data_IF_444794694625
#
_entry.id   IF_444794694625
#
_cell.length_a   1.000
_cell.length_b   1.000
_cell.length_c   1.000
_cell.angle_alpha   90.00
_cell.angle_beta   90.00
_cell.angle_gamma   90.00
#
_symmetry.space_group_name_H-M   'P 1'
#
loop_
_entity.id
_entity.type
_entity.pdbx_description
1 polymer ?
#
# COMPACT_ATOMS: atom_id res chain seq x y z
N UNK A 1 -37.46 28.53 -26.75
CA UNK A 1 -36.20 28.36 -27.53
C UNK A 1 -34.15 29.32 -27.09
N UNK A 2 -34.92 30.54 -27.00
CA UNK A 2 -33.36 31.44 -26.58
C UNK A 2 -33.14 30.96 -24.81
N UNK A 3 -33.66 30.26 -24.30
CA UNK A 3 -33.47 30.37 -22.38
C UNK A 3 -32.98 28.93 -22.38
N UNK A 4 -32.71 27.69 -23.36
CA UNK A 4 -32.34 26.07 -23.29
C UNK A 4 -30.88 26.63 -24.26
N UNK A 5 -30.61 27.00 -25.06
CA UNK A 5 -29.10 27.45 -25.72
C UNK A 5 -28.50 28.13 -25.24
N UNK A 6 -29.21 29.31 -24.12
CA UNK A 6 -27.96 30.19 -23.21
C UNK A 6 -27.46 29.26 -22.12
N UNK A 7 -28.32 28.38 -21.59
CA UNK A 7 -28.39 27.62 -20.15
C UNK A 7 -27.34 25.97 -20.32
N UNK A 8 -27.26 26.05 -21.89
CA UNK A 8 -26.61 25.04 -22.30
C UNK A 8 -24.72 25.60 -22.42
N UNK A 9 -24.87 27.11 -22.92
CA UNK A 9 -23.50 27.90 -23.74
C UNK A 9 -22.83 28.24 -21.66
N UNK A 10 -23.51 28.67 -20.79
CA UNK A 10 -23.36 28.75 -19.40
C UNK A 10 -22.79 27.30 -18.76
N UNK A 11 -23.54 25.81 -18.58
CA UNK A 11 -22.67 24.53 -18.48
C UNK A 11 -21.80 24.63 -19.07
N UNK A 12 -21.63 24.69 -21.04
CA UNK A 12 -20.26 24.85 -21.71
C UNK A 12 -19.24 25.53 -20.79
N UNK A 13 -19.14 26.61 -20.63
CA UNK A 13 -18.36 27.49 -20.12
C UNK A 13 -17.95 27.71 -18.80
N UNK A 14 -18.36 26.77 -18.05
CA UNK A 14 -18.17 26.47 -16.51
C UNK A 14 -17.53 25.13 -16.29
N UNK A 15 -17.89 23.97 -17.34
CA UNK A 15 -17.09 23.46 -18.05
C UNK A 15 -16.00 23.29 -18.02
N UNK A 16 -15.56 24.09 -18.86
CA UNK A 16 -14.54 24.56 -19.77
C UNK A 16 -13.24 25.28 -18.78
N UNK A 17 -14.05 26.67 -17.61
CA UNK A 17 -13.22 26.84 -16.84
C UNK A 17 -13.01 26.45 -15.25
N UNK A 18 -13.44 25.05 -15.29
CA UNK A 18 -13.10 23.59 -14.19
C UNK A 18 -12.06 22.68 -14.89
N UNK A 19 -12.43 22.79 -15.99
CA UNK A 19 -11.31 21.68 -16.66
C UNK A 19 -9.67 22.81 -16.41
N UNK A 20 -9.56 23.82 -16.92
CA UNK A 20 -8.63 24.90 -16.82
C UNK A 20 -8.07 25.12 -15.03
N UNK A 21 -9.15 24.71 -13.99
CA UNK A 21 -8.67 25.11 -13.10
C UNK A 21 -8.12 23.87 -12.28
N UNK A 22 -8.82 22.55 -13.02
CA UNK A 22 -7.69 21.30 -12.42
C UNK A 22 -6.56 21.27 -13.29
N UNK A 23 -6.45 21.55 -14.85
CA UNK A 23 -4.80 21.71 -14.95
C UNK A 23 -4.26 22.18 -14.46
N UNK A 24 -4.62 23.55 -13.88
CA UNK A 24 -3.85 24.38 -13.38
C UNK A 24 -2.99 24.07 -11.93
N UNK A 25 -3.84 23.37 -11.00
CA UNK A 25 -4.01 22.74 -9.85
C UNK A 25 -2.74 21.33 -9.90
N UNK A 26 -3.09 20.81 -11.09
CA UNK A 26 -2.30 19.51 -11.39
C UNK A 26 -0.79 20.04 -11.19
N UNK A 27 -0.85 20.86 -12.35
CA UNK A 27 0.47 21.78 -12.70
C UNK A 27 1.37 22.66 -11.40
N UNK A 28 0.67 22.74 -10.73
CA UNK A 28 0.96 23.79 -9.49
C UNK A 28 1.12 22.84 -8.24
N UNK A 29 0.46 21.38 -8.35
CA UNK A 29 0.82 20.49 -7.34
C UNK A 29 1.86 19.88 -7.57
N UNK A 30 1.70 19.47 -9.33
CA UNK A 30 3.76 18.72 -9.52
C UNK A 30 4.59 19.47 -9.90
N UNK A 31 4.66 21.00 -8.91
CA UNK A 31 5.88 21.87 -10.16
C UNK A 31 7.51 21.49 -9.39
N UNK A 32 8.33 22.07 -9.72
CA UNK A 32 9.47 21.87 -9.82
C UNK A 32 10.37 22.05 -8.60
N UNK A 33 9.88 22.82 -7.33
CA UNK A 33 10.11 23.20 -6.38
C UNK A 33 10.05 22.24 -5.57
N UNK A 34 11.17 22.07 -4.80
CA UNK A 34 11.35 21.13 -3.87
C UNK A 34 10.91 21.11 -2.67
N UNK A 35 9.64 20.88 -2.36
CA UNK A 35 8.22 21.34 -1.69
C UNK A 35 7.29 19.64 -1.84
N UNK A 36 6.45 19.64 -0.54
CA UNK A 36 5.69 18.61 -0.68
C UNK A 36 4.66 19.59 -1.84
N UNK A 37 3.50 18.67 -2.42
CA UNK A 37 2.15 19.07 -2.99
C UNK A 37 1.50 19.94 -2.39
N UNK A 38 1.25 21.69 -2.22
CA UNK A 38 0.95 22.35 -2.18
C UNK A 38 -0.88 21.94 -1.75
N UNK A 39 -1.10 21.53 -0.22
CA UNK A 39 -2.87 21.56 -0.14
C UNK A 39 -4.03 21.79 -0.60
N UNK A 40 -4.06 22.82 -0.94
CA UNK A 40 -4.69 23.59 -2.18
C UNK A 40 -5.16 23.06 -3.07
N UNK A 41 -4.28 22.79 -4.08
CA UNK A 41 -4.47 21.63 -5.30
C UNK A 41 -4.44 20.36 -5.11
N UNK A 42 -4.28 19.82 -4.13
CA UNK A 42 -4.11 18.44 -4.10
C UNK A 42 -5.73 18.37 -3.46
N UNK A 43 -6.31 19.16 -2.79
CA UNK A 43 -7.64 19.42 -2.42
C UNK A 43 -8.74 19.44 -2.85
N UNK A 44 -8.29 20.23 -4.34
CA UNK A 44 -8.86 20.26 -5.66
C UNK A 44 -9.19 18.93 -6.41
N UNK A 45 -7.84 18.15 -6.84
CA UNK A 45 -8.03 16.94 -7.66
C UNK A 45 -8.30 16.06 -6.69
N UNK A 46 -8.24 15.85 -4.68
CA UNK A 46 -9.31 14.83 -4.31
C UNK A 46 -10.74 14.94 -4.64
N UNK A 47 -11.36 16.09 -4.50
CA UNK A 47 -12.83 17.43 -4.92
C UNK A 47 -13.21 16.39 -6.23
N UNK A 48 -12.35 16.58 -7.12
CA UNK A 48 -12.29 15.81 -8.48
C UNK A 48 -12.64 13.82 -8.75
N UNK A 49 -11.71 14.01 -8.00
CA UNK A 49 -11.90 12.30 -7.70
C UNK A 49 -12.82 11.79 -7.09
N UNK A 50 -13.87 12.73 -5.89
CA UNK A 50 -14.62 12.32 -5.28
C UNK A 50 -15.91 12.43 -5.42
N UNK A 51 -16.07 13.65 -6.27
CA UNK A 51 -17.48 14.15 -6.87
C UNK A 51 -17.37 13.79 -8.72
N UNK A 52 -16.54 13.85 -8.99
CA UNK A 52 -16.86 13.98 -10.61
C UNK A 52 -17.39 12.43 -11.24
N UNK A 53 -17.89 12.82 -12.43
CA UNK A 53 -18.34 11.88 -13.56
C UNK A 53 -17.25 10.84 -14.14
N UNK A 54 -17.26 9.49 -14.68
CA UNK A 54 -15.94 9.01 -15.42
C UNK A 54 -14.99 10.00 -16.56
N UNK A 55 -15.87 10.97 -16.54
CA UNK A 55 -15.21 11.78 -17.98
C UNK A 55 -13.50 12.58 -17.33
N UNK A 56 -14.19 13.26 -16.04
CA UNK A 56 -13.14 13.65 -15.54
C UNK A 56 -12.18 13.14 -14.53
N UNK A 57 -12.42 12.02 -14.24
CA UNK A 57 -11.59 11.18 -13.78
C UNK A 57 -10.39 10.84 -14.89
N UNK A 58 -10.82 10.61 -16.20
CA UNK A 58 -9.84 10.30 -17.16
C UNK A 58 -9.14 11.77 -17.68
N UNK A 59 -9.60 13.01 -17.45
CA UNK A 59 -9.32 14.43 -17.55
C UNK A 59 -7.92 14.24 -16.10
N UNK A 60 -8.03 14.31 -15.48
CA UNK A 60 -7.23 14.01 -14.07
C UNK A 60 -6.17 13.06 -13.88
N UNK A 61 -6.52 11.99 -14.38
CA UNK A 61 -5.35 10.84 -14.44
C UNK A 61 -4.78 11.25 -16.24
N UNK A 62 -5.52 11.94 -17.43
CA UNK A 62 -4.52 12.41 -18.31
C UNK A 62 -3.29 13.50 -17.96
N UNK A 63 -3.48 14.51 -17.26
CA UNK A 63 -3.29 15.43 -16.35
C UNK A 63 -1.86 14.81 -15.72
N UNK A 64 -2.04 13.80 -14.77
CA UNK A 64 -0.72 13.29 -13.94
C UNK A 64 0.12 12.40 -14.77
N UNK A 65 -0.29 11.33 -16.00
CA UNK A 65 0.04 10.74 -16.66
C UNK A 65 1.38 11.57 -17.69
N UNK A 66 0.48 12.74 -17.58
CA UNK A 66 1.43 13.97 -18.84
C UNK A 66 2.66 14.62 -17.55
N UNK A 67 1.94 14.74 -16.73
CA UNK A 67 3.66 14.83 -15.13
C UNK A 67 4.56 13.64 -14.89
N UNK A 68 4.08 12.44 -15.31
CA UNK A 68 4.55 10.97 -15.02
C UNK A 68 5.45 11.17 -16.07
N UNK A 69 5.52 11.53 -17.30
CA UNK A 69 6.17 11.59 -18.69
C UNK A 69 7.39 13.01 -18.61
N UNK A 70 7.11 13.90 -17.20
CA UNK A 70 8.23 14.64 -17.17
C UNK A 70 9.95 14.54 -17.11
N UNK A 71 10.70 14.56 -17.85
CA UNK A 71 12.25 14.49 -17.43
C UNK A 71 12.70 14.86 -15.99
N UNK A 72 11.97 16.32 -15.14
CA UNK A 72 12.60 16.45 -14.03
C UNK A 72 12.09 15.71 -12.94
N UNK A 73 12.52 14.73 -12.36
CA UNK A 73 12.49 13.98 -11.10
C UNK A 73 11.69 14.37 -9.98
N UNK A 74 11.84 16.27 -10.00
CA UNK A 74 10.72 16.21 -8.65
C UNK A 74 9.47 16.57 -8.87
N UNK A 75 9.10 17.06 -10.45
CA UNK A 75 7.57 16.92 -10.76
C UNK A 75 6.80 15.09 -11.10
N UNK A 76 7.74 14.29 -11.34
CA UNK A 76 7.29 13.16 -11.73
C UNK A 76 7.33 12.44 -10.31
N UNK A 77 8.04 13.37 -9.19
CA UNK A 77 7.94 12.00 -8.16
C UNK A 77 6.53 13.09 -6.97
N UNK A 78 6.19 14.24 -7.30
CA UNK A 78 5.24 14.71 -6.70
C UNK A 78 4.09 14.58 -7.68
N UNK A 79 3.73 14.08 -8.68
CA UNK A 79 3.00 13.07 -9.75
C UNK A 79 2.49 11.75 -9.28
N UNK A 80 3.93 11.18 -8.42
CA UNK A 80 2.99 9.96 -7.55
C UNK A 80 2.87 10.34 -6.20
N UNK A 81 3.76 10.97 -5.57
CA UNK A 81 2.88 11.63 -4.47
C UNK A 81 0.87 11.96 -4.17
N UNK A 82 1.06 12.63 -5.63
CA UNK A 82 -0.18 13.14 -6.05
C UNK A 82 -1.48 11.93 -6.01
N UNK A 83 -0.49 10.90 -6.96
CA UNK A 83 -1.40 9.60 -7.08
C UNK A 83 -1.50 8.75 -5.35
N UNK A 84 -0.79 8.88 -4.72
CA UNK A 84 -0.50 8.06 -3.81
C UNK A 84 -1.70 8.55 -2.76
N UNK A 85 -1.53 10.42 -2.61
CA UNK A 85 -2.92 11.47 -1.58
C UNK A 85 -4.16 10.92 -2.31
N UNK A 86 -4.23 10.80 -3.83
CA UNK A 86 -5.63 10.14 -4.05
C UNK A 86 -6.24 9.09 -3.80
N UNK A 87 -5.13 8.05 -3.82
CA UNK A 87 -5.51 6.94 -3.26
C UNK A 87 -5.95 6.49 -1.53
N UNK A 88 -5.78 7.40 -0.86
CA UNK A 88 -5.45 7.05 0.80
C UNK A 88 -6.94 8.30 0.75
N UNK A 89 -7.24 8.95 0.45
CA UNK A 89 -8.51 9.70 0.57
C UNK A 89 -10.16 9.68 0.54
N UNK A 90 -10.84 9.87 0.72
CA UNK A 90 -12.42 9.32 0.06
C UNK A 90 -12.82 8.45 -0.87
N UNK A 91 -11.94 9.04 -1.91
CA UNK A 91 -11.94 8.71 -3.57
C UNK A 91 -11.04 7.28 -3.71
N UNK A 92 -10.58 6.78 -2.87
CA UNK A 92 -8.96 5.88 -2.85
C UNK A 92 -9.91 4.76 -3.94
N UNK A 93 -10.85 3.80 -3.29
CA UNK A 93 -11.85 2.72 -4.64
C UNK A 93 -12.07 3.08 -6.03
N UNK A 94 -12.07 4.54 -6.25
CA UNK A 94 -12.69 5.06 -7.23
C UNK A 94 -11.26 5.37 -8.54
N UNK A 95 -10.81 5.70 -7.46
CA UNK A 95 -8.91 6.05 -7.98
C UNK A 95 -8.06 4.40 -7.98
N UNK A 96 -8.40 3.99 -7.55
CA UNK A 96 -7.37 2.80 -7.77
C UNK A 96 -8.45 1.67 -8.57
N UNK A 97 -9.93 1.91 -8.58
CA UNK A 97 -10.14 1.25 -10.18
C UNK A 97 -10.46 1.83 -10.89
N UNK A 98 -10.13 2.73 -11.41
CA UNK A 98 -9.44 3.70 -12.18
C UNK A 98 -8.06 3.19 -12.85
N UNK A 99 -7.29 3.30 -11.87
CA UNK A 99 -6.36 2.99 -12.25
C UNK A 99 -5.72 1.23 -12.75
N UNK A 100 -6.46 0.38 -11.81
CA UNK A 100 -6.84 -0.70 -12.36
C UNK A 100 -7.11 -1.14 -13.89
N UNK A 101 -7.65 -0.12 -14.76
CA UNK A 101 -7.80 -0.25 -15.80
C UNK A 101 -7.00 0.54 -17.30
N UNK A 102 -5.54 1.06 -16.05
CA UNK A 102 -4.61 1.54 -17.02
C UNK A 102 -3.13 0.85 -16.72
N UNK A 103 -2.86 -0.27 -16.61
CA UNK A 103 -1.90 -0.96 -15.92
C UNK A 103 -0.55 -0.64 -16.36
N UNK A 104 -0.19 0.41 -17.23
CA UNK A 104 0.95 1.10 -17.84
C UNK A 104 1.03 2.41 -17.10
N UNK A 105 0.19 2.72 -16.45
CA UNK A 105 0.09 4.58 -16.03
C UNK A 105 1.20 4.37 -15.22
N UNK A 106 1.39 3.96 -14.42
CA UNK A 106 2.49 3.91 -13.21
C UNK A 106 3.76 3.25 -13.39
N UNK A 107 4.12 2.67 -14.58
CA UNK A 107 5.28 2.52 -14.96
C UNK A 107 6.35 3.20 -15.25
N UNK A 108 7.25 3.22 -14.51
CA UNK A 108 8.28 4.06 -14.51
C UNK A 108 9.94 3.55 -14.04
N UNK A 109 9.77 1.95 -14.28
CA UNK A 109 11.06 0.92 -14.48
C UNK A 109 12.27 1.46 -15.01
N UNK A 110 11.51 2.44 -16.29
CA UNK A 110 12.84 2.81 -16.89
C UNK A 110 13.61 4.51 -16.81
N UNK A 111 12.53 5.17 -15.76
CA UNK A 111 13.01 6.35 -15.24
C UNK A 111 14.15 6.91 -14.96
N UNK A 112 14.93 8.28 -15.83
CA UNK A 112 16.01 8.75 -15.94
C UNK A 112 15.88 9.95 -15.56
N UNK A 113 16.03 10.70 -14.92
CA UNK A 113 16.21 12.32 -14.73
C UNK A 113 17.03 12.87 -16.15
N UNK A 114 16.92 14.01 -16.45
CA UNK A 114 17.03 14.56 -17.79
C UNK A 114 17.47 15.93 -17.52
N UNK A 115 17.76 16.45 -16.01
CA UNK A 115 18.38 17.73 -15.62
C UNK A 115 19.42 18.13 -15.36
N UNK A 116 20.52 16.83 -15.33
CA UNK A 116 22.07 16.71 -14.91
C UNK A 116 22.05 16.76 -13.64
N UNK A 117 20.58 17.03 -12.65
CA UNK A 117 21.17 17.10 -11.31
C UNK A 117 21.59 15.97 -10.59
N UNK A 118 22.27 16.24 -9.89
CA UNK A 118 23.27 15.41 -8.86
C UNK A 118 21.97 14.45 -7.79
N UNK A 119 21.22 15.59 -7.47
CA UNK A 119 19.96 14.25 -6.70
C UNK A 119 19.14 14.09 -8.03
N UNK A 120 18.72 14.22 -8.93
CA UNK A 120 18.34 13.41 -9.94
C UNK A 120 18.54 11.88 -10.15
N UNK A 121 19.80 11.60 -10.25
CA UNK A 121 20.90 10.49 -9.97
C UNK A 121 19.72 9.74 -9.00
N UNK A 122 20.17 10.15 -7.95
CA UNK A 122 19.32 9.44 -7.02
C UNK A 122 18.14 9.14 -7.01
N UNK A 123 17.42 9.92 -6.93
CA UNK A 123 16.29 10.33 -6.72
C UNK A 123 15.54 9.13 -7.68
N UNK A 124 16.09 9.40 -8.66
CA UNK A 124 15.51 8.30 -10.04
C UNK A 124 15.33 6.74 -9.56
N UNK A 125 16.13 6.37 -8.45
CA UNK A 125 15.63 5.10 -7.83
C UNK A 125 14.58 4.91 -6.76
N UNK A 126 14.39 6.16 -6.68
CA UNK A 126 13.47 6.28 -5.34
C UNK A 126 12.12 6.03 -6.25
N UNK A 127 12.07 7.07 -7.63
CA UNK A 127 10.75 7.28 -8.04
C UNK A 127 10.49 5.74 -8.61
N UNK A 128 11.26 5.11 -9.07
CA UNK A 128 11.14 3.57 -9.92
C UNK A 128 10.60 2.36 -8.66
N UNK A 129 11.14 2.47 -7.98
CA UNK A 129 10.41 1.49 -6.29
C UNK A 129 9.52 1.66 -5.81
N UNK A 130 9.32 3.66 -6.01
CA UNK A 130 8.17 4.02 -5.46
C UNK A 130 7.06 4.10 -6.11
N UNK A 131 7.35 4.11 -7.58
CA UNK A 131 6.09 3.70 -8.58
C UNK A 131 5.69 2.35 -8.61
N UNK A 132 6.85 0.82 -8.22
CA UNK A 132 6.41 -0.17 -7.77
C UNK A 132 5.19 -0.40 -7.37
N UNK A 133 5.83 -0.02 -6.02
CA UNK A 133 4.67 0.16 -4.75
C UNK A 133 3.37 0.66 -5.17
N UNK A 134 3.16 1.48 -5.61
CA UNK A 134 1.69 1.68 -5.86
C UNK A 134 1.17 1.20 -7.36
N UNK A 135 1.62 0.44 -8.37
CA UNK A 135 1.36 -0.58 -9.01
C UNK A 135 0.73 -1.84 -8.29
N UNK A 136 1.97 -2.08 -7.48
CA UNK A 136 1.54 -3.71 -6.42
C UNK A 136 0.27 -2.67 -6.07
N UNK A 137 0.05 -1.57 -5.07
CA UNK A 137 -0.84 -1.46 -4.51
C UNK A 137 -2.71 -1.71 -5.24
N UNK A 138 -2.60 -0.87 -6.45
CA UNK A 138 -3.26 -0.76 -7.64
C UNK A 138 -3.50 -2.65 -8.10
N UNK A 139 -2.66 -3.55 -8.09
CA UNK A 139 -3.17 -4.81 -8.53
C UNK A 139 -3.77 -5.35 -7.52
N UNK A 140 -2.97 -5.32 -6.01
CA UNK A 140 -3.89 -5.65 -4.97
C UNK A 140 -4.94 -5.82 -4.84
N UNK A 141 -5.43 -4.17 -5.24
CA UNK A 141 -7.03 -3.39 -4.75
C UNK A 141 -7.56 -4.63 -6.06
N UNK A 142 -6.85 -4.14 -6.95
CA UNK A 142 -7.72 -5.30 -8.29
C UNK A 142 -8.34 -6.42 -8.17
N UNK A 143 -7.35 -7.38 -7.50
CA UNK A 143 -7.34 -8.78 -6.76
C UNK A 143 -8.54 -8.54 -5.56
N UNK A 144 -8.44 -7.97 -4.46
CA UNK A 144 -9.26 -8.38 -3.81
C UNK A 144 -10.20 -7.23 -3.40
N UNK A 145 -10.18 -6.39 -4.15
CA UNK A 145 -11.23 -5.00 -4.10
C UNK A 145 -11.68 -4.54 -2.46
N UNK A 146 -10.42 -4.82 -1.79
CA UNK A 146 -10.61 -3.74 -0.57
C UNK A 146 -8.65 -3.13 -0.57
N UNK A 147 -8.44 -1.85 -0.33
CA UNK A 147 -7.52 -1.16 0.21
C UNK A 147 -7.17 -1.09 2.04
N UNK A 148 -6.38 -1.79 2.61
CA UNK A 148 -6.53 -2.12 3.85
C UNK A 148 -5.25 -0.69 4.56
N UNK A 149 -4.79 0.12 3.15
CA UNK A 149 -4.19 1.25 3.79
C UNK A 149 -5.20 2.51 3.83
N UNK A 150 -6.62 2.14 3.80
CA UNK A 150 -7.37 3.39 3.58
C UNK A 150 -7.99 3.68 5.14
N UNK A 151 -8.39 5.02 5.23
CA UNK A 151 -8.60 5.78 6.81
C UNK A 151 -9.90 5.54 7.33
N UNK A 152 -10.71 4.10 6.77
CA UNK A 152 -11.91 3.96 6.66
C UNK A 152 -12.19 2.48 7.67
N UNK A 153 -11.91 2.83 8.85
CA UNK A 153 -12.87 1.59 9.91
C UNK A 153 -11.45 0.38 9.92
N UNK A 154 -12.17 -0.10 10.88
CA UNK A 154 -11.41 -1.26 11.20
C UNK A 154 -11.65 -2.72 10.26
N UNK A 155 -10.62 -2.88 9.01
CA UNK A 155 -10.64 -3.46 8.06
C UNK A 155 -9.97 -4.77 8.22
N UNK A 156 -9.34 -4.87 9.55
CA UNK A 156 -9.21 -6.38 10.00
C UNK A 156 -9.40 -7.17 10.70
N UNK A 157 -11.03 -6.47 10.95
CA UNK A 157 -12.22 -7.41 11.17
C UNK A 157 -12.57 -8.00 9.77
N UNK A 158 -12.54 -7.96 9.24
CA UNK A 158 -12.91 -8.81 7.93
C UNK A 158 -12.05 -9.40 7.41
N UNK A 159 -10.79 -9.70 7.82
CA UNK A 159 -9.85 -10.40 8.03
C UNK A 159 -10.26 -11.54 9.49
N UNK A 160 -10.46 -10.97 10.17
CA UNK A 160 -11.39 -12.11 11.33
C UNK A 160 -12.35 -12.73 11.44
N UNK A 161 -13.24 -12.43 10.47
CA UNK A 161 -14.86 -13.07 9.67
C UNK A 161 -14.10 -14.02 8.92
N UNK A 162 -13.14 -13.80 8.01
CA UNK A 162 -13.00 -14.04 6.67
C UNK A 162 -12.71 -16.18 6.99
N UNK A 163 -13.57 -16.92 6.46
CA UNK A 163 -13.30 -18.19 6.09
C UNK A 163 -11.95 -18.42 5.55
N UNK A 164 -11.11 -19.35 6.28
CA UNK A 164 -9.97 -20.38 5.93
C UNK A 164 -9.38 -20.74 4.50
N UNK A 165 -10.57 -21.69 4.04
CA UNK A 165 -10.16 -22.73 2.88
C UNK A 165 -10.04 -21.91 1.27
N UNK A 166 -9.96 -20.52 1.23
CA UNK A 166 -9.35 -19.86 -0.08
C UNK A 166 -9.62 -18.49 0.31
N UNK A 167 -10.29 -18.10 1.16
CA UNK A 167 -10.66 -16.25 1.09
C UNK A 167 -9.18 -15.53 2.05
N UNK A 168 -9.12 -16.51 3.03
CA UNK A 168 -8.26 -15.78 4.27
C UNK A 168 -6.34 -16.23 3.28
N UNK A 169 -6.51 -16.98 2.97
CA UNK A 169 -5.01 -17.62 2.30
C UNK A 169 -4.46 -16.47 1.08
N UNK A 170 -5.21 -16.60 0.16
CA UNK A 170 -5.22 -15.48 -0.92
C UNK A 170 -4.89 -14.04 -0.33
N UNK A 171 -5.92 -13.50 0.51
CA UNK A 171 -5.64 -11.95 1.02
C UNK A 171 -4.47 -11.79 1.85
N UNK A 172 -3.87 -13.15 2.61
CA UNK A 172 -2.66 -12.58 3.29
C UNK A 172 -1.72 -12.71 2.33
N UNK A 173 -1.71 -13.99 1.38
CA UNK A 173 -0.45 -13.89 0.36
C UNK A 173 -0.37 -12.40 -1.12
N UNK A 174 -1.61 -12.02 -0.95
CA UNK A 174 -1.57 -10.66 -1.57
C UNK A 174 -1.02 -8.97 -1.06
N UNK A 175 -1.48 -9.70 0.34
CA UNK A 175 -0.92 -8.44 1.84
C UNK A 175 0.94 -8.77 2.14
N UNK A 176 0.93 -10.21 1.89
CA UNK A 176 2.34 -9.87 1.75
C UNK A 176 3.53 -9.61 0.87
N UNK A 177 2.90 -10.24 -0.39
CA UNK A 177 3.54 -9.40 -1.24
C UNK A 177 3.30 -7.31 -1.97
N UNK A 178 2.66 -7.05 -1.57
CA UNK A 178 2.00 -5.27 -1.53
C UNK A 178 3.10 -5.33 -0.03
N UNK A 179 3.24 -5.40 0.88
CA UNK A 179 4.52 -5.09 2.04
C UNK A 179 5.62 -5.23 1.21
N UNK A 180 6.11 -6.40 0.80
CA UNK A 180 7.17 -6.63 0.12
C UNK A 180 7.59 -5.61 -0.78
N UNK A 181 7.04 -5.63 -1.61
CA UNK A 181 6.87 -3.56 -2.21
C UNK A 181 6.85 -2.46 -1.89
N UNK A 182 6.64 -2.70 -1.00
CA UNK A 182 6.69 -1.37 0.27
C UNK A 182 8.06 -1.30 0.89
N UNK A 183 8.28 -2.22 1.41
CA UNK A 183 9.49 -2.21 1.97
C UNK A 183 11.08 -2.19 1.03
N UNK A 184 11.06 -2.81 -0.01
CA UNK A 184 11.88 -2.65 -1.17
C UNK A 184 11.83 -0.68 -1.79
N UNK A 185 11.16 -0.21 -1.04
CA UNK A 185 11.69 1.37 -1.02
C UNK A 185 12.61 1.55 0.43
N UNK A 186 13.62 1.13 -0.40
CA UNK A 186 14.52 1.28 0.68
C UNK A 186 15.76 2.77 0.67
N UNK A 187 14.96 3.85 1.03
CA UNK A 187 15.07 5.06 1.20
C UNK A 187 16.35 4.93 2.26
N UNK A 188 17.72 5.33 1.79
CA UNK A 188 18.66 5.19 2.52
C UNK A 188 18.13 6.84 3.66
N UNK A 189 18.75 7.23 4.36
CA UNK A 189 19.01 8.32 5.69
C UNK A 189 19.25 9.08 4.81
N UNK A 190 20.65 9.17 4.11
CA UNK A 190 21.53 10.18 3.14
C UNK A 190 20.73 10.54 2.03
N UNK A 191 19.72 10.10 1.21
CA UNK A 191 18.27 10.20 0.55
C UNK A 191 17.39 10.58 0.88
N UNK A 192 17.36 10.86 2.58
CA UNK A 192 16.45 11.80 3.00
C UNK A 192 16.11 12.89 3.59
N UNK A 193 16.94 13.73 2.45
CA UNK A 193 18.06 15.32 2.94
C UNK A 193 16.34 16.47 2.29
N UNK A 194 15.77 15.84 1.46
CA UNK A 194 14.44 17.19 0.79
C UNK A 194 13.36 16.52 1.03
N UNK A 195 12.10 17.73 1.22
CA UNK A 195 11.05 17.60 1.46
C UNK A 195 10.46 17.03 0.60
N UNK A 196 10.35 16.82 -0.53
CA UNK A 196 9.57 16.11 -1.76
C UNK A 196 9.97 14.40 -1.58
N UNK A 197 11.09 13.53 -0.90
CA UNK A 197 11.48 12.49 -0.46
C UNK A 197 10.78 12.27 0.53
N UNK A 198 10.89 13.18 1.57
CA UNK A 198 10.55 13.03 2.74
C UNK A 198 8.99 12.79 2.80
N UNK A 199 7.94 13.39 2.09
CA UNK A 199 6.96 13.41 1.73
C UNK A 199 6.59 12.04 1.70
N UNK A 200 6.92 11.33 0.33
CA UNK A 200 7.19 10.11 -0.34
C UNK A 200 7.04 9.17 1.01
N UNK A 201 8.00 9.12 1.61
CA UNK A 201 8.61 8.44 2.71
C UNK A 201 7.63 8.14 3.99
N UNK A 202 7.08 9.31 3.99
CA UNK A 202 5.61 9.96 5.18
C UNK A 202 4.28 8.81 4.60
N UNK A 203 4.08 8.98 3.42
CA UNK A 203 3.43 7.86 2.92
C UNK A 203 3.60 6.59 3.08
N UNK A 204 5.01 5.68 2.59
CA UNK A 204 5.21 5.02 2.91
C UNK A 204 5.22 4.22 4.44
N UNK A 205 5.53 4.63 4.94
CA UNK A 205 5.58 4.78 6.63
C UNK A 205 4.11 4.43 7.13
N UNK A 206 2.97 5.57 6.97
CA UNK A 206 1.57 5.54 6.90
C UNK A 206 0.75 4.20 6.53
N UNK A 207 1.18 3.73 5.07
CA UNK A 207 0.70 2.82 4.59
C UNK A 207 1.25 0.99 5.36
N UNK A 208 2.81 1.14 5.20
CA UNK A 208 3.18 -0.07 6.08
C UNK A 208 2.64 -0.39 7.31
N UNK A 209 2.61 0.66 8.40
CA UNK A 209 1.73 0.60 9.75
C UNK A 209 0.73 -0.15 9.57
N UNK A 210 0.19 0.30 8.51
CA UNK A 210 -1.95 -0.61 8.20
C UNK A 210 -1.03 -1.84 7.85
N UNK A 211 -0.92 -2.16 6.71
CA UNK A 211 -0.65 -3.26 5.99
C UNK A 211 0.51 -4.55 7.19
N UNK A 212 1.32 -3.87 7.57
CA UNK A 212 2.02 -5.08 8.34
C UNK A 212 0.95 -5.47 10.00
N UNK A 213 -0.03 -4.34 10.07
CA UNK A 213 -0.59 -4.22 11.30
C UNK A 213 -2.04 -5.74 10.96
N UNK A 214 -2.60 -5.72 9.74
CA UNK A 214 -3.45 -6.35 8.61
C UNK A 214 -2.58 -7.62 8.27
N UNK A 215 -1.35 -7.65 7.74
CA UNK A 215 -0.71 -9.15 7.47
C UNK A 215 -0.36 -9.85 8.85
N UNK A 216 -0.35 -9.41 10.28
CA UNK A 216 -0.03 -10.07 11.31
C UNK A 216 -1.40 -10.73 11.54
N UNK A 217 -2.81 -9.79 11.74
CA UNK A 217 -3.55 -10.03 11.86
C UNK A 217 -4.17 -11.60 11.14
N UNK A 218 -4.12 -11.00 9.67
CA UNK A 218 -3.85 -12.37 9.72
C UNK A 218 -3.35 -13.83 9.22
N UNK A 219 -1.93 -14.00 9.64
CA UNK A 219 -1.49 -14.69 9.80
C UNK A 219 -1.44 -15.20 11.11
N UNK A 220 -1.99 -14.66 12.26
CA UNK A 220 -2.50 -14.91 13.65
C UNK A 220 -3.91 -15.94 13.12
N UNK A 221 -4.58 -15.20 12.76
CA UNK A 221 -6.10 -16.22 12.39
C UNK A 221 -5.55 -17.87 11.39
N UNK A 222 -4.73 -17.87 10.35
CA UNK A 222 -4.07 -18.79 9.95
C UNK A 222 -3.62 -19.45 11.04
N UNK A 223 -2.95 -19.45 11.82
CA UNK A 223 -2.17 -20.32 12.92
C UNK A 223 -2.70 -20.43 14.07
N UNK A 224 -4.22 -19.71 14.46
CA UNK A 224 -5.24 -20.18 15.48
C UNK A 224 -5.74 -21.33 14.53
N UNK A 225 -5.92 -21.77 13.43
CA UNK A 225 -6.63 -22.94 12.78
C UNK A 225 -5.40 -23.96 12.38
N UNK A 226 -4.31 -23.97 12.44
CA UNK A 226 -3.56 -24.54 11.89
C UNK A 226 -3.44 -26.20 12.00
N UNK A 227 -3.54 -26.28 13.61
CA UNK A 227 -3.91 -27.95 13.68
C UNK A 227 -5.40 -28.64 13.39
N UNK A 228 -6.08 -27.49 13.18
CA UNK A 228 -7.82 -27.81 12.81
C UNK A 228 -7.65 -27.67 10.63
N UNK A 229 -6.36 -27.94 10.64
CA UNK A 229 -6.69 -27.90 9.06
C UNK A 229 -6.04 -29.16 7.94
N UNK A 230 -6.26 -29.21 6.99
CA UNK A 230 -5.84 -30.44 6.12
C UNK A 230 -4.51 -30.39 5.94
N UNK A 231 -3.65 -31.53 6.02
CA UNK A 231 -2.27 -31.45 5.67
C UNK A 231 -1.62 -30.28 4.69
N UNK A 232 -2.20 -30.11 3.45
CA UNK A 232 -2.13 -28.98 2.34
C UNK A 232 -2.43 -28.01 2.92
N UNK A 233 -3.21 -27.64 3.58
CA UNK A 233 -3.24 -26.36 4.01
C UNK A 233 -2.60 -25.90 5.31
N UNK A 234 -2.13 -26.62 6.12
CA UNK A 234 -1.04 -26.70 6.87
C UNK A 234 0.28 -26.61 6.11
N UNK A 235 0.43 -27.40 5.29
CA UNK A 235 1.58 -26.54 4.11
C UNK A 235 1.93 -25.64 3.84
N UNK A 236 0.48 -24.83 3.50
CA UNK A 236 0.56 -23.62 2.81
C UNK A 236 0.59 -22.08 4.03
N UNK A 237 0.12 -22.74 4.85
CA UNK A 237 -0.05 -21.70 5.87
C UNK A 237 1.59 -21.73 6.74
N UNK A 238 1.94 -23.23 6.97
CA UNK A 238 3.77 -22.36 7.61
C UNK A 238 4.71 -22.17 6.30
N UNK A 239 4.49 -22.32 4.94
CA UNK A 239 5.13 -21.31 3.62
C UNK A 239 4.77 -19.82 4.27
N UNK A 240 3.36 -19.32 4.05
CA UNK A 240 3.15 -17.96 4.35
C UNK A 240 4.17 -17.61 5.73
N UNK A 241 3.68 -18.64 7.02
CA UNK A 241 4.33 -18.30 7.90
C UNK A 241 6.29 -17.96 7.94
N UNK A 242 6.58 -18.65 7.29
CA UNK A 242 8.19 -18.39 6.91
C UNK A 242 7.94 -17.17 6.27
N UNK A 243 7.27 -17.10 5.54
CA UNK A 243 7.70 -15.41 4.70
C UNK A 243 7.06 -14.41 5.35
N UNK A 244 6.83 -14.49 6.05
CA UNK A 244 5.92 -13.59 7.56
C UNK A 244 7.15 -13.05 7.87
N UNK A 245 7.66 -14.26 8.37
CA UNK A 245 9.17 -13.91 9.25
C UNK A 245 10.11 -12.53 8.83
N UNK A 246 10.71 -13.52 7.69
CA UNK A 246 11.56 -12.60 6.65
C UNK A 246 10.65 -10.99 6.30
N UNK A 247 9.89 -10.74 6.03
CA UNK A 247 8.84 -9.60 5.92
C UNK A 247 8.81 -8.86 7.30
N UNK A 248 8.71 -9.03 7.96
CA UNK A 248 8.89 -8.67 9.65
C UNK A 248 10.39 -8.35 10.10
N UNK A 249 11.72 -9.43 9.63
CA UNK A 249 12.84 -9.03 9.87
C UNK A 249 13.12 -7.65 9.13
N UNK A 250 12.53 -7.29 7.66
CA UNK A 250 12.64 -5.69 7.08
C UNK A 250 11.90 -4.96 7.58
N UNK A 251 10.76 -5.18 7.83
CA UNK A 251 9.79 -4.28 8.35
C UNK A 251 10.29 -3.58 9.57
N UNK A 252 10.83 -4.11 10.48
CA UNK A 252 12.15 -3.69 11.82
C UNK A 252 13.08 -3.25 11.41
N UNK A 253 13.45 -2.91 10.11
CA UNK A 253 14.73 -2.08 9.93
C UNK A 253 14.19 -0.91 8.67
N UNK A 254 13.02 -0.99 8.30
CA UNK A 254 12.20 -0.18 7.70
C UNK A 254 12.62 1.09 8.81
N UNK A 255 11.51 0.40 9.83
CA UNK A 255 10.94 1.13 11.22
C UNK A 255 11.87 2.01 11.89
N UNK A 256 13.13 1.18 11.88
CA UNK A 256 14.53 1.41 12.36
C UNK A 256 15.17 2.60 11.60
N UNK A 257 14.97 2.92 10.24
CA UNK A 257 15.17 4.54 9.48
C UNK A 257 14.08 5.48 9.52
N UNK A 258 12.36 4.74 9.68
CA UNK A 258 11.52 5.61 10.28
C UNK A 258 11.28 6.36 11.10
N UNK A 259 12.26 5.62 12.03
CA UNK A 259 12.29 6.62 14.12
C UNK A 259 13.42 7.50 13.81
N UNK A 260 14.40 7.71 13.10
CA UNK A 260 15.43 8.58 12.84
C UNK A 260 14.69 10.31 12.30
N UNK A 261 13.72 9.64 11.19
CA UNK A 261 13.00 10.84 10.81
C UNK A 261 11.84 11.19 11.50
N UNK A 262 11.34 10.69 12.48
CA UNK A 262 9.74 10.39 13.28
C UNK A 262 9.31 12.00 13.26
N UNK A 263 10.11 12.73 13.54
CA UNK A 263 10.19 14.12 14.12
C UNK A 263 9.05 14.84 12.81
N UNK A 264 9.88 14.49 11.39
CA UNK A 264 9.23 14.98 9.83
C UNK A 264 7.94 13.61 9.59
N UNK A 265 7.86 13.12 10.21
CA UNK A 265 6.72 12.31 9.68
C UNK A 265 5.21 12.46 10.73
N UNK A 266 5.07 13.21 11.67
CA UNK A 266 3.88 13.17 12.56
C UNK A 266 3.65 11.91 12.61
N UNK A 267 3.81 10.61 12.98
CA UNK A 267 3.56 9.43 13.22
C UNK A 267 4.24 8.65 13.99
N UNK A 268 3.64 8.25 15.07
CA UNK A 268 4.52 7.30 15.87
C UNK A 268 4.97 6.02 15.55
N UNK A 269 5.87 5.54 15.54
CA UNK A 269 6.74 4.20 14.70
C UNK A 269 6.72 3.13 16.28
N UNK A 270 5.81 2.29 16.08
CA UNK A 270 5.92 1.20 17.18
C UNK A 270 7.06 0.39 17.11
N UNK A 271 7.82 0.03 18.25
CA UNK A 271 8.53 -1.16 18.37
C UNK A 271 8.33 -2.02 18.18
N UNK A 272 8.60 -3.08 16.87
CA UNK A 272 7.82 -4.95 16.29
C UNK A 272 8.84 -5.57 17.10
N UNK A 273 7.96 -6.49 17.45
CA UNK A 273 9.52 -7.91 18.39
C UNK A 273 9.16 -8.85 16.63
N UNK A 274 10.47 -9.55 16.53
CA UNK A 274 10.67 -10.72 15.72
C UNK A 274 9.66 -11.89 16.24
N UNK A 275 9.08 -12.33 15.85
CA UNK A 275 8.60 -14.08 15.86
C UNK A 275 8.90 -14.93 16.59
N UNK A 276 8.72 -15.44 17.64
CA UNK A 276 10.13 -16.88 17.99
C UNK A 276 10.36 -17.54 16.99
N UNK A 277 11.50 -17.98 16.95
CA UNK A 277 12.09 -19.03 15.80
C UNK A 277 11.79 -20.14 15.99
N UNK A 278 11.58 -20.31 17.42
CA UNK A 278 11.26 -21.85 17.64
C UNK A 278 10.16 -22.14 17.44
N UNK A 279 9.31 -21.30 16.70
CA UNK A 279 7.83 -21.78 16.60
C UNK A 279 7.13 -22.24 14.84
N UNK A 280 8.44 -22.17 13.90
CA UNK A 280 9.00 -22.82 12.54
C UNK A 280 9.14 -24.19 12.95
N UNK A 281 9.92 -24.40 13.78
CA UNK A 281 10.07 -25.65 14.06
C UNK A 281 8.93 -27.01 14.65
N UNK A 282 8.59 -26.23 15.76
CA UNK A 282 7.21 -26.64 16.31
C UNK A 282 6.09 -27.02 14.83
N UNK A 283 5.47 -25.93 14.75
CA UNK A 283 4.65 -26.06 13.03
C UNK A 283 5.40 -26.99 12.16
N UNK A 284 6.71 -27.04 11.77
CA UNK A 284 7.18 -28.45 11.32
C UNK A 284 7.18 -29.54 11.78
N UNK A 285 7.81 -30.09 12.81
CA UNK A 285 7.22 -31.25 13.30
C UNK A 285 5.99 -31.77 13.47
N UNK A 286 4.90 -31.00 13.60
CA UNK A 286 3.38 -31.19 13.32
C UNK A 286 3.35 -31.91 11.88
N UNK A 287 3.60 -31.31 11.47
CA UNK A 287 3.43 -31.19 9.78
C UNK A 287 4.11 -32.60 9.66
N UNK A 288 5.83 -32.97 9.78
CA UNK A 288 6.04 -34.26 9.48
C UNK A 288 5.03 -35.27 10.32
N UNK A 289 4.49 -35.25 11.41
CA UNK A 289 4.16 -36.16 11.85
C UNK A 289 2.31 -36.21 12.02
N UNK A 290 1.61 -35.84 11.04
CA UNK A 290 0.51 -35.03 10.91
C UNK A 290 -0.27 -36.00 11.17
N UNK A 291 -0.14 -37.57 10.68
CA UNK A 291 -0.98 -38.50 10.65
C UNK A 291 -1.08 -39.00 11.91
N UNK A 292 0.09 -39.23 12.77
CA UNK A 292 -0.02 -39.49 14.15
C UNK A 292 -0.76 -38.58 14.93
N UNK A 293 -0.46 -37.60 14.56
CA UNK A 293 -0.96 -36.01 15.88
C UNK A 293 -2.17 -35.94 15.53
N UNK A 294 -2.90 -36.17 14.09
CA UNK A 294 -4.14 -36.54 14.04
C UNK A 294 -5.55 -37.26 14.83
N UNK A 295 -4.18 -38.50 14.86
CA UNK A 295 -5.29 -39.50 15.30
C UNK A 295 -4.96 -39.45 16.93
N UNK A 296 -4.14 -38.93 17.63
CA UNK A 296 -3.87 -38.42 18.68
C UNK A 296 -4.94 -37.63 19.32
N UNK A 297 -5.15 -36.55 18.47
CA UNK A 297 -6.12 -35.56 18.85
C UNK A 297 -7.71 -35.78 18.88
N UNK A 298 -7.98 -36.77 18.05
CA UNK A 298 -9.11 -37.30 17.93
C UNK A 298 -9.29 -38.35 19.07
N UNK A 299 -8.32 -38.90 19.39
CA UNK A 299 -8.45 -39.70 20.38
C UNK A 299 -8.10 -39.72 21.69
N UNK A 300 -7.69 -38.39 22.03
CA UNK A 300 -7.46 -37.26 23.65
C UNK A 300 -9.07 -36.45 23.49
N UNK A 301 -9.70 -36.01 22.88
CA UNK A 301 -10.37 -35.02 22.83
C UNK A 301 -9.71 -33.49 23.13
N UNK A 302 -8.57 -33.54 23.14
CA UNK A 302 -7.72 -32.87 23.98
C UNK A 302 -7.57 -31.61 22.59
N UNK A 303 -7.30 -30.36 23.15
CA UNK A 303 -6.92 -28.94 22.68
C UNK A 303 -5.17 -28.92 22.25
N UNK A 304 -5.35 -28.15 20.93
CA UNK A 304 -4.06 -28.40 20.45
C UNK A 304 -3.09 -27.89 21.03
N UNK A 305 -1.58 -28.08 21.14
CA UNK A 305 -0.75 -27.80 21.51
C UNK A 305 -0.56 -25.92 20.99
N UNK A 306 -1.77 -25.66 21.68
CA UNK A 306 -1.38 -23.66 21.51
C UNK A 306 -0.73 -22.76 22.26
N UNK A 307 0.23 -23.62 22.94
CA UNK A 307 1.29 -22.97 24.05
C UNK A 307 2.35 -21.65 23.05
N UNK A 308 2.80 -22.39 21.98
CA UNK A 308 3.97 -21.82 21.32
C UNK A 308 2.85 -20.53 20.19
N UNK A 309 1.72 -20.79 20.66
CA UNK A 309 1.13 -19.59 19.37
C UNK A 309 0.66 -18.65 20.60
N UNK A 310 0.35 -18.87 22.02
CA UNK A 310 0.28 -17.81 23.20
C UNK A 310 1.60 -16.96 23.12
N UNK A 311 2.22 -16.75 23.09
CA UNK A 311 4.02 -16.61 22.79
C UNK A 311 4.18 -15.25 21.90
N UNK A 312 2.95 -15.70 20.48
CA UNK A 312 3.18 -15.23 19.39
C UNK A 312 1.50 -13.95 19.03
N UNK A 313 1.37 -14.13 19.81
CA UNK A 313 -0.27 -13.37 20.30
C UNK A 313 0.26 -11.79 20.90
N UNK A 314 1.79 -11.89 21.65
CA UNK A 314 2.24 -10.93 22.20
C UNK A 314 3.17 -10.12 21.50
N UNK A 315 3.14 -10.32 20.06
CA UNK A 315 4.08 -9.49 19.44
C UNK A 315 3.93 -7.71 18.65
N UNK A 316 2.21 -7.76 19.24
CA UNK A 316 1.82 -5.97 19.12
C UNK A 316 1.48 -5.60 20.44
#
# INVERSE_FOLDING_TARGET
MSNFFDSVKDKATAATAFKNDLEVAVIKACNRKITPPKAKHVRLAILVATNSRSVAMADLFRLISDRLKENNWVIVFKALILVHHLSRESAGDRVLGYLATQPTVLNLQSFKDKTSSPAGVEQAKNIRVYAAYLEEKVFSFRDLKIDYCRDNGDLTSTLRSMSIPAGLFKHVEILNRLVKALINCKYYLDELDNAVTLESFKFLVKDSLKLYHALNEGVIKILDKYFEMTKEDAKKALELYKQFNEVTDKIIDFFKVAKRVESGLSTQIPDIKSPPASLIDSLTEYLQNFESNQKELTRKQSSPPRQALIDFHGIF
#
